data_IF_839548908523
#
_entry.id   IF_839548908523
#
_cell.length_a   1.000
_cell.length_b   1.000
_cell.length_c   1.000
_cell.angle_alpha   90.00
_cell.angle_beta   90.00
_cell.angle_gamma   90.00
#
_symmetry.space_group_name_H-M   'P 1'
#
loop_
_entity.id
_entity.type
_entity.pdbx_description
1 polymer ?
#
# COMPACT_ATOMS: atom_id res chain seq x y z
N UNK A 1 -17.53 8.87 2.23
CA UNK A 1 -16.85 9.57 1.34
C UNK A 1 -16.44 10.55 2.01
N UNK A 2 -14.65 10.97 2.27
CA UNK A 2 -14.10 11.53 2.89
C UNK A 2 -13.72 12.75 2.16
N UNK A 3 -13.87 14.09 2.71
CA UNK A 3 -13.94 15.08 2.04
C UNK A 3 -12.54 15.78 2.79
N UNK A 4 -11.58 16.29 1.62
CA UNK A 4 -10.12 16.81 1.66
C UNK A 4 -10.10 18.20 1.55
N UNK A 5 -10.15 19.56 2.15
CA UNK A 5 -10.08 20.97 1.34
C UNK A 5 -8.19 20.87 1.81
N UNK A 6 -7.51 21.70 0.67
CA UNK A 6 -6.40 21.76 1.08
C UNK A 6 -6.82 23.42 0.83
N UNK A 7 -5.71 24.09 1.72
CA UNK A 7 -5.30 25.62 1.68
C UNK A 7 -4.10 25.90 0.08
N UNK A 8 -4.10 27.13 -0.35
CA UNK A 8 -3.00 27.83 -1.64
C UNK A 8 -2.00 26.74 -1.37
N UNK A 9 -1.43 26.93 -0.03
CA UNK A 9 -0.04 26.58 -0.04
C UNK A 9 -0.14 24.85 0.55
N UNK A 10 -1.37 24.18 0.79
CA UNK A 10 -0.82 22.52 0.70
C UNK A 10 -1.03 21.71 -0.28
N UNK A 11 -0.47 20.71 -0.44
CA UNK A 11 -0.30 19.63 -1.55
C UNK A 11 -0.71 18.31 -1.28
N UNK A 12 -1.20 17.64 -1.98
CA UNK A 12 -1.57 16.18 -1.87
C UNK A 12 -0.70 15.21 -2.74
N UNK A 13 0.06 14.12 -1.60
CA UNK A 13 0.98 13.47 -2.09
C UNK A 13 0.38 12.41 -2.16
N UNK A 14 1.15 11.44 -3.10
CA UNK A 14 0.89 9.89 -3.74
C UNK A 14 2.01 9.01 -3.97
N UNK A 15 1.94 7.87 -2.99
CA UNK A 15 3.70 6.91 -2.82
C UNK A 15 3.18 5.64 -2.70
N UNK A 16 3.33 4.75 -3.58
CA UNK A 16 3.08 3.26 -3.54
C UNK A 16 4.46 2.08 -4.23
N UNK A 17 4.60 1.16 -3.70
CA UNK A 17 5.66 0.41 -4.46
C UNK A 17 6.83 0.72 -4.11
N UNK A 18 6.79 0.75 -3.07
CA UNK A 18 8.30 0.70 -2.14
C UNK A 18 9.27 -0.20 -1.69
N UNK A 19 8.69 -1.21 -1.74
CA UNK A 19 8.53 -2.54 -1.07
C UNK A 19 10.14 -2.97 -0.53
N UNK A 20 9.57 -1.97 0.93
CA UNK A 20 10.96 -1.85 1.84
C UNK A 20 11.47 -3.15 2.15
N UNK A 21 12.91 -3.92 2.31
CA UNK A 21 13.45 -5.35 2.42
C UNK A 21 13.48 -5.95 1.56
N UNK A 22 13.41 -5.76 0.31
CA UNK A 22 13.52 -6.54 -0.79
C UNK A 22 15.00 -5.75 -1.66
N UNK A 23 15.55 -6.70 -2.77
CA UNK A 23 15.89 -8.04 -2.56
C UNK A 23 16.38 -8.30 -1.18
N UNK A 24 17.76 -7.62 -0.62
CA UNK A 24 17.99 -7.88 0.74
C UNK A 24 18.29 -6.40 1.01
N UNK A 25 18.41 -6.27 2.92
CA UNK A 25 18.40 -4.97 3.87
C UNK A 25 19.74 -4.34 2.98
N UNK A 26 20.63 -4.96 2.89
CA UNK A 26 21.70 -3.67 1.82
C UNK A 26 21.25 -3.11 0.69
N UNK A 27 20.56 -3.78 -0.17
CA UNK A 27 19.98 -2.98 -1.20
C UNK A 27 18.75 -2.37 -0.93
N UNK A 28 17.74 -2.52 -0.07
CA UNK A 28 16.88 -2.07 0.32
C UNK A 28 17.16 -0.44 1.36
N UNK A 29 18.33 -0.58 1.87
CA UNK A 29 18.49 0.44 2.70
C UNK A 29 18.58 2.02 1.98
N UNK A 30 19.42 2.20 0.69
CA UNK A 30 19.17 3.21 0.46
C UNK A 30 17.81 3.94 -0.44
N UNK A 31 17.24 3.07 -0.94
CA UNK A 31 15.75 2.94 -1.43
C UNK A 31 14.78 3.67 0.13
N UNK A 32 15.14 3.21 1.29
CA UNK A 32 14.37 3.75 2.67
C UNK A 32 14.45 5.02 2.91
N UNK A 33 15.93 5.19 2.25
CA UNK A 33 16.50 6.49 3.07
C UNK A 33 16.07 7.40 2.00
N UNK A 34 16.32 7.51 0.74
CA UNK A 34 15.55 8.09 -0.58
C UNK A 34 13.99 8.50 -0.82
N UNK A 35 13.30 7.42 0.34
CA UNK A 35 11.98 7.55 0.73
C UNK A 35 11.63 8.60 1.40
N UNK A 36 12.42 8.26 3.08
CA UNK A 36 12.58 9.23 4.15
C UNK A 36 12.71 10.32 3.38
N UNK A 37 13.79 10.71 3.09
CA UNK A 37 14.50 12.04 2.86
C UNK A 37 13.53 12.85 1.74
N UNK A 38 12.67 12.05 0.74
CA UNK A 38 11.29 12.39 0.50
C UNK A 38 10.03 13.18 0.84
N UNK A 39 10.03 12.26 2.13
CA UNK A 39 9.37 12.33 3.13
C UNK A 39 9.44 13.77 3.87
N UNK A 40 10.46 13.98 3.87
CA UNK A 40 11.64 14.82 4.76
C UNK A 40 10.59 16.42 4.12
N UNK A 41 11.59 16.34 2.87
CA UNK A 41 10.89 17.52 1.91
C UNK A 41 9.86 17.81 1.83
N UNK A 42 8.54 16.71 1.65
CA UNK A 42 7.42 17.05 1.22
C UNK A 42 6.99 17.77 2.80
N UNK A 43 7.32 17.33 3.70
CA UNK A 43 6.31 17.55 5.28
C UNK A 43 6.10 19.06 5.42
N UNK A 44 6.79 20.55 4.69
CA UNK A 44 6.79 21.34 4.69
C UNK A 44 5.26 22.09 4.00
N UNK A 45 5.00 21.48 2.82
CA UNK A 45 3.40 21.35 1.95
C UNK A 45 2.46 20.35 1.69
N UNK A 46 3.01 19.44 2.29
CA UNK A 46 2.21 18.06 2.67
C UNK A 46 1.04 18.63 3.11
N UNK A 47 -0.23 18.35 2.94
CA UNK A 47 -1.51 18.53 3.44
C UNK A 47 -2.17 17.19 3.57
N UNK A 48 -1.78 16.29 2.71
CA UNK A 48 -2.57 14.62 2.90
C UNK A 48 -1.40 13.72 2.12
N UNK A 49 -0.46 12.84 3.03
CA UNK A 49 -0.55 12.03 2.14
C UNK A 49 -0.97 10.45 2.12
N UNK A 50 -1.61 10.08 0.90
CA UNK A 50 -2.04 8.84 0.45
C UNK A 50 -0.55 7.77 0.31
N UNK A 51 -0.56 6.37 0.71
CA UNK A 51 0.64 5.41 0.81
C UNK A 51 -0.48 4.66 0.18
N UNK A 52 -0.32 4.31 -1.00
CA UNK A 52 -0.91 3.53 -2.10
C UNK A 52 -0.69 1.69 -1.71
N UNK A 53 -0.12 1.18 -0.44
CA UNK A 53 0.24 -0.42 -1.03
C UNK A 53 1.53 -0.31 -1.26
N UNK A 54 1.87 -1.65 -0.94
CA UNK A 54 3.33 -2.34 -1.09
C UNK A 54 4.26 -1.22 -0.25
N UNK A 55 4.19 -0.30 0.97
CA UNK A 55 5.21 0.29 1.33
C UNK A 55 6.24 -1.03 1.61
N UNK A 56 6.00 -2.33 1.89
CA UNK A 56 6.95 -2.96 2.68
C UNK A 56 6.82 -4.00 1.72
N UNK A 57 8.22 -5.14 1.54
CA UNK A 57 8.15 -6.42 0.91
C UNK A 57 7.31 -7.45 1.17
N UNK A 58 7.38 -7.44 2.90
CA UNK A 58 6.17 -8.43 3.40
C UNK A 58 5.91 -7.37 4.38
N UNK A 59 4.98 -7.87 4.86
CA UNK A 59 4.26 -7.38 6.27
C UNK A 59 3.22 -8.17 7.11
N UNK A 60 3.40 -8.80 8.28
CA UNK A 60 2.60 -9.41 8.97
C UNK A 60 2.64 -9.11 10.56
N UNK A 61 1.34 -9.00 10.52
CA UNK A 61 1.38 -8.36 12.00
C UNK A 61 0.89 -9.60 13.24
N UNK A 62 1.61 -10.22 13.91
CA UNK A 62 1.04 -11.04 14.98
C UNK A 62 1.01 -10.26 16.37
N UNK A 63 0.00 -10.86 17.17
CA UNK A 63 -0.60 -10.50 18.36
C UNK A 63 0.62 -9.30 18.95
N UNK A 64 1.64 -9.27 18.84
CA UNK A 64 2.16 -8.57 19.58
C UNK A 64 3.70 -8.67 19.15
N UNK A 65 3.82 -8.62 17.65
CA UNK A 65 5.32 -8.65 17.09
C UNK A 65 5.06 -8.26 15.64
N UNK A 66 5.91 -7.30 14.96
CA UNK A 66 5.50 -7.04 13.86
C UNK A 66 7.12 -7.14 13.38
N UNK A 67 7.16 -6.97 11.78
CA UNK A 67 8.58 -7.80 11.55
C UNK A 67 9.70 -6.42 11.58
N UNK A 68 10.95 -6.53 11.99
CA UNK A 68 12.13 -6.21 12.16
C UNK A 68 12.19 -5.40 11.38
N UNK A 69 13.04 -4.36 11.37
CA UNK A 69 13.28 -2.91 10.29
C UNK A 69 12.48 -1.79 10.12
N UNK A 70 12.33 -1.26 9.26
CA UNK A 70 11.95 -0.23 8.85
C UNK A 70 11.85 1.13 9.90
N UNK A 71 12.13 1.01 10.73
CA UNK A 71 11.78 2.18 11.78
C UNK A 71 12.55 3.55 11.57
N UNK A 72 13.22 3.59 10.41
CA UNK A 72 13.08 5.39 9.93
C UNK A 72 12.21 5.53 9.01
N UNK A 73 11.42 4.83 8.23
CA UNK A 73 10.23 5.14 7.39
C UNK A 73 8.91 5.26 8.51
N UNK A 74 8.94 3.90 9.76
CA UNK A 74 7.85 4.23 10.94
C UNK A 74 7.68 5.62 11.44
N UNK A 75 9.47 6.28 11.99
CA UNK A 75 9.55 7.13 12.83
C UNK A 75 8.97 7.82 11.63
N UNK A 76 9.42 8.85 11.04
CA UNK A 76 9.25 9.68 9.57
C UNK A 76 7.67 9.65 9.56
N UNK A 77 7.14 8.54 9.19
CA UNK A 77 5.64 8.40 9.59
C UNK A 77 4.77 8.82 10.68
N UNK A 78 5.31 8.74 12.19
CA UNK A 78 4.48 8.85 12.92
C UNK A 78 4.77 10.46 13.03
N UNK A 79 6.53 11.05 12.81
CA UNK A 79 6.73 12.36 12.88
C UNK A 79 5.58 13.20 12.24
N UNK A 80 5.71 12.82 11.10
CA UNK A 80 4.24 13.64 10.00
C UNK A 80 3.15 13.64 10.45
N UNK A 81 2.47 12.38 10.86
CA UNK A 81 1.43 12.59 11.98
C UNK A 81 1.53 13.33 13.18
N UNK A 82 2.29 13.23 13.98
CA UNK A 82 2.02 14.20 14.97
C UNK A 82 2.25 15.66 14.45
N UNK A 83 2.93 15.66 13.77
CA UNK A 83 3.06 17.40 13.00
C UNK A 83 1.17 17.85 12.20
N UNK A 84 0.69 16.89 12.03
CA UNK A 84 -0.41 17.33 11.92
C UNK A 84 -1.15 16.67 10.57
N UNK A 85 0.07 16.45 9.48
CA UNK A 85 -0.38 16.09 8.41
C UNK A 85 -0.92 14.56 8.10
N UNK A 86 -2.02 14.60 7.40
CA UNK A 86 -3.09 13.53 7.12
C UNK A 86 -2.06 12.31 6.70
N UNK A 87 -2.28 10.95 6.77
CA UNK A 87 -1.70 10.24 6.22
C UNK A 87 -2.90 8.80 5.72
N UNK A 88 -3.42 8.39 4.84
CA UNK A 88 -3.99 7.39 4.76
C UNK A 88 -3.75 6.34 3.84
N UNK A 89 -3.62 5.37 4.75
CA UNK A 89 -2.75 3.60 3.88
C UNK A 89 -3.51 3.26 3.30
N UNK A 90 -3.40 2.52 2.17
CA UNK A 90 -4.31 1.35 1.42
C UNK A 90 -3.03 0.14 1.51
N UNK A 91 -4.03 -1.15 1.56
CA UNK A 91 -3.11 -2.29 1.74
C UNK A 91 -2.71 -2.61 0.32
N UNK A 92 -1.29 -3.03 0.00
CA UNK A 92 -1.34 -3.63 -0.81
C UNK A 92 -0.92 -5.27 -0.92
N UNK A 93 -0.64 -5.77 -1.90
CA UNK A 93 -0.61 -7.63 -1.95
C UNK A 93 0.66 -7.84 -1.24
N UNK A 94 1.89 -7.21 -0.50
CA UNK A 94 2.42 -7.45 -0.36
C UNK A 94 2.33 -7.27 1.46
N UNK A 95 1.82 -6.27 1.70
CA UNK A 95 1.14 -5.56 2.76
C UNK A 95 -0.30 -6.44 3.23
N UNK A 96 -0.73 -7.35 2.63
CA UNK A 96 -1.75 -7.79 2.87
C UNK A 96 -2.49 -8.14 4.70
N UNK A 97 -1.19 -8.72 5.43
CA UNK A 97 -1.97 -8.70 6.63
C UNK A 97 -1.44 -7.44 7.45
N UNK A 98 -1.51 -6.42 7.00
CA UNK A 98 -1.44 -5.41 7.99
C UNK A 98 -3.16 -5.43 8.44
N UNK A 99 -3.19 -5.10 9.88
CA UNK A 99 -3.97 -5.25 10.21
C UNK A 99 -4.71 -3.71 11.09
N UNK A 100 -4.01 -3.69 12.09
CA UNK A 100 -4.51 -2.70 12.73
C UNK A 100 -2.93 -1.57 13.85
N UNK A 101 -2.00 -2.29 13.21
CA UNK A 101 -0.63 -1.60 14.24
C UNK A 101 -0.53 -0.39 13.63
N UNK A 102 -1.02 0.26 12.07
CA UNK A 102 -0.49 1.52 11.62
C UNK A 102 -1.85 2.62 12.39
N UNK A 103 -2.81 2.22 12.17
CA UNK A 103 -3.81 2.52 13.35
C UNK A 103 -3.98 3.12 14.62
N UNK A 104 -3.34 1.91 15.40
CA UNK A 104 -3.34 1.93 16.77
C UNK A 104 -1.87 3.02 17.45
N UNK A 105 -0.50 2.31 16.54
CA UNK A 105 0.55 3.04 16.70
C UNK A 105 0.94 4.82 16.39
N UNK A 106 0.42 4.81 15.06
CA UNK A 106 0.64 5.52 13.98
C UNK A 106 -0.74 6.79 14.47
N UNK A 107 -1.86 6.71 14.49
CA UNK A 107 -3.14 6.70 13.99
C UNK A 107 -3.01 7.71 12.49
N UNK A 108 -2.99 6.32 11.55
CA UNK A 108 -3.04 6.44 10.23
C UNK A 108 -4.23 5.15 9.55
N UNK A 109 -5.32 5.77 9.00
CA UNK A 109 -6.53 4.95 8.78
C UNK A 109 -5.63 4.10 7.31
N UNK A 110 -5.86 2.50 7.81
CA UNK A 110 -6.02 1.75 6.99
C UNK A 110 -6.85 0.75 6.26
N UNK A 111 -6.80 1.07 5.01
CA UNK A 111 -7.89 0.54 3.65
C UNK A 111 -7.70 -0.72 3.02
N UNK A 112 -8.11 -1.38 2.91
CA UNK A 112 -8.31 -3.18 2.17
C UNK A 112 -9.01 -3.15 1.00
N UNK A 113 -9.38 -1.59 0.91
CA UNK A 113 -10.11 -1.71 -0.41
C UNK A 113 -10.45 0.01 -1.22
N UNK A 114 -10.39 -0.09 -2.05
CA UNK A 114 -10.56 1.32 -2.85
C UNK A 114 -11.37 2.36 -2.06
N UNK A 115 -11.51 3.56 -1.54
CA UNK A 115 -11.87 4.59 -0.90
C UNK A 115 -12.27 5.99 -2.25
N UNK A 116 -13.77 6.42 -1.65
CA UNK A 116 -14.18 7.60 -2.17
C UNK A 116 -13.53 9.04 -1.59
N UNK A 117 -12.88 9.90 -2.05
CA UNK A 117 -12.83 11.15 -1.58
C UNK A 117 -13.23 12.22 -2.27
N UNK A 118 -13.71 13.37 -1.49
CA UNK A 118 -13.99 14.51 -2.44
C UNK A 118 -12.47 15.47 -2.39
N UNK A 119 -11.79 15.82 -2.95
CA UNK A 119 -10.67 16.28 -3.09
C UNK A 119 -10.57 17.94 -3.75
N UNK A 120 -11.14 18.51 -3.21
CA UNK A 120 -11.18 20.22 -3.48
C UNK A 120 -12.83 20.12 -4.71
N UNK A 121 -13.30 19.81 -4.65
CA UNK A 121 -14.54 19.48 -5.20
C UNK A 121 -14.44 18.57 -6.31
N UNK A 122 -13.12 17.71 -6.08
CA UNK A 122 -13.14 16.73 -6.99
C UNK A 122 -13.18 15.24 -6.81
N UNK A 123 -14.14 14.29 -7.25
CA UNK A 123 -14.13 12.82 -7.01
C UNK A 123 -12.91 12.35 -7.45
N UNK A 124 -12.28 11.45 -6.27
CA UNK A 124 -10.93 10.46 -6.71
C UNK A 124 -11.76 9.29 -6.15
N UNK A 125 -11.54 8.15 -6.64
CA UNK A 125 -11.05 6.50 -6.20
C UNK A 125 -9.92 6.42 -6.09
N UNK A 126 -9.97 5.92 -4.56
CA UNK A 126 -8.39 5.76 -4.61
C UNK A 126 -8.48 4.57 -3.94
N UNK A 127 -6.90 3.33 -4.25
CA UNK A 127 -6.32 2.44 -3.70
C UNK A 127 -5.34 1.79 -4.10
N UNK A 128 -5.14 0.86 -3.86
CA UNK A 128 -3.61 0.17 -4.27
C UNK A 128 -3.96 -0.30 -5.80
N UNK A 129 -4.95 -1.28 -5.99
CA UNK A 129 -5.32 -2.18 -7.16
C UNK A 129 -5.06 -3.52 -7.73
N UNK A 130 -4.24 -4.11 -6.97
CA UNK A 130 -4.57 -5.51 -6.71
C UNK A 130 -5.22 -6.27 -6.96
N UNK A 131 -5.60 -7.43 -7.87
CA UNK A 131 -6.59 -8.12 -7.90
C UNK A 131 -8.47 -7.45 -8.21
N UNK A 132 -7.89 -6.25 -8.31
CA UNK A 132 -9.45 -5.19 -9.54
C UNK A 132 -9.83 -5.88 -11.10
N UNK A 133 -10.91 -5.20 -11.15
CA UNK A 133 -11.03 -6.04 -12.71
C UNK A 133 -11.31 -7.01 -13.40
N UNK A 134 -11.27 -7.58 -14.30
CA UNK A 134 -11.30 -8.90 -14.90
C UNK A 134 -10.03 -9.53 -15.15
N UNK A 135 -10.38 -10.98 -14.89
CA UNK A 135 -9.02 -11.71 -15.14
C UNK A 135 -8.61 -12.11 -14.11
N UNK A 136 -6.94 -12.15 -13.71
CA UNK A 136 -6.21 -12.58 -12.72
C UNK A 136 -6.61 -13.56 -11.55
N UNK A 137 -7.27 -14.50 -12.63
CA UNK A 137 -7.72 -15.79 -11.64
C UNK A 137 -6.96 -16.22 -10.44
N UNK A 138 -5.68 -16.35 -10.78
CA UNK A 138 -4.90 -17.23 -9.85
C UNK A 138 -4.22 -16.32 -9.05
N UNK A 139 -4.10 -14.84 -8.61
CA UNK A 139 -3.76 -14.00 -8.41
C UNK A 139 -5.25 -13.49 -7.10
N UNK A 140 -6.43 -13.25 -7.65
CA UNK A 140 -7.30 -13.50 -6.64
C UNK A 140 -7.63 -14.80 -5.73
N UNK A 141 -7.59 -16.31 -6.28
CA UNK A 141 -7.70 -17.47 -6.06
C UNK A 141 -6.61 -17.14 -4.52
N UNK A 142 -5.20 -16.77 -4.97
CA UNK A 142 -4.02 -16.61 -3.74
C UNK A 142 -4.60 -15.81 -2.74
N UNK A 143 -4.94 -14.57 -2.75
CA UNK A 143 -5.56 -13.11 -2.24
C UNK A 143 -6.39 -14.22 -0.96
N UNK A 144 -7.20 -15.18 -1.61
CA UNK A 144 -8.67 -15.64 -0.62
C UNK A 144 -7.96 -16.64 0.22
N UNK A 145 -6.63 -17.17 -0.27
CA UNK A 145 -6.21 -18.14 0.66
C UNK A 145 -5.53 -17.53 1.85
N UNK A 146 -4.61 -16.42 1.35
CA UNK A 146 -3.84 -15.60 2.50
C UNK A 146 -4.95 -14.51 3.33
N UNK A 147 -5.65 -14.00 2.71
CA UNK A 147 -6.85 -13.83 3.30
C UNK A 147 -7.78 -14.11 4.36
N UNK A 148 -7.85 -15.78 4.29
CA UNK A 148 -8.75 -16.43 4.80
C UNK A 148 -8.75 -16.24 6.25
N UNK A 149 -9.34 -16.68 7.20
CA UNK A 149 -8.75 -16.21 9.02
C UNK A 149 -8.30 -17.74 9.51
N UNK A 150 -8.71 -18.68 9.17
CA UNK A 150 -7.92 -20.01 8.89
C UNK A 150 -6.36 -19.69 8.55
N UNK A 151 -6.37 -19.30 7.88
CA UNK A 151 -4.84 -19.62 7.57
C UNK A 151 -3.68 -18.51 7.76
N UNK A 152 -4.48 -17.31 7.89
CA UNK A 152 -4.15 -16.34 9.05
C UNK A 152 -3.81 -16.93 10.32
N UNK A 153 -4.71 -17.59 11.00
CA UNK A 153 -4.85 -17.99 11.93
C UNK A 153 -3.64 -19.01 11.99
N UNK A 154 -3.55 -20.10 11.21
CA UNK A 154 -2.13 -21.14 10.94
C UNK A 154 -0.52 -20.65 10.83
N UNK A 155 -0.72 -19.39 9.98
CA UNK A 155 0.60 -18.91 9.63
C UNK A 155 1.06 -18.01 11.09
N UNK A 156 -0.04 -17.27 11.66
CA UNK A 156 0.34 -16.99 12.93
C UNK A 156 1.38 -17.90 14.40
N UNK A 157 0.65 -19.08 14.09
CA UNK A 157 1.76 -19.67 15.17
C UNK A 157 3.02 -20.18 14.23
N UNK A 158 3.27 -19.81 13.54
CA UNK A 158 4.38 -20.20 13.33
C UNK A 158 5.47 -18.86 13.74
N UNK A 159 6.55 -19.33 14.52
CA UNK A 159 7.80 -18.38 15.11
C UNK A 159 7.88 -17.12 14.03
N UNK A 160 7.88 -15.89 14.67
CA UNK A 160 8.17 -14.71 13.63
C UNK A 160 9.27 -15.15 12.87
N UNK A 161 10.66 -15.44 13.49
CA UNK A 161 11.92 -15.61 12.95
C UNK A 161 11.96 -16.64 11.65
N UNK A 162 10.62 -17.44 11.56
CA UNK A 162 10.31 -18.73 10.98
C UNK A 162 9.17 -18.12 10.16
N UNK A 163 8.18 -17.90 10.18
CA UNK A 163 7.17 -17.36 9.49
C UNK A 163 7.51 -15.98 8.24
N UNK A 164 8.26 -14.99 9.23
CA UNK A 164 9.00 -13.95 8.80
C UNK A 164 9.96 -13.68 7.06
N UNK A 165 10.52 -14.71 7.73
CA UNK A 165 12.07 -15.89 6.82
C UNK A 165 10.80 -15.99 4.93
N UNK A 166 9.80 -17.22 5.98
CA UNK A 166 9.08 -17.55 4.60
C UNK A 166 8.62 -16.63 3.84
N UNK A 167 7.92 -15.59 4.30
CA UNK A 167 7.13 -14.91 3.81
C UNK A 167 7.91 -13.53 3.15
N UNK A 168 9.24 -13.54 3.43
CA UNK A 168 9.83 -12.76 2.46
C UNK A 168 10.68 -13.74 1.75
N UNK A 169 10.88 -15.18 1.31
CA UNK A 169 11.32 -15.41 0.46
C UNK A 169 10.60 -15.90 -0.24
N UNK A 170 9.11 -15.99 -0.23
CA UNK A 170 8.02 -15.76 -1.34
C UNK A 170 7.92 -14.93 -1.98
N UNK A 171 8.05 -13.84 -1.04
CA UNK A 171 7.81 -12.49 -1.65
C UNK A 171 8.17 -12.06 -2.74
N UNK A 172 9.98 -12.08 -2.81
CA UNK A 172 11.22 -11.36 -3.18
C UNK A 172 11.46 -12.52 -4.55
N UNK A 173 10.66 -13.71 -4.43
CA UNK A 173 10.84 -14.60 -5.38
C UNK A 173 9.46 -14.42 -6.54
N UNK A 174 8.70 -14.17 -6.12
CA UNK A 174 7.21 -13.65 -6.66
C UNK A 174 7.43 -12.30 -7.71
N UNK A 175 8.00 -11.65 -6.90
CA UNK A 175 8.54 -9.87 -7.41
C UNK A 175 9.68 -10.15 -8.77
N UNK A 176 10.36 -11.38 -8.72
CA UNK A 176 11.48 -11.20 -9.41
C UNK A 176 10.72 -12.08 -10.69
N UNK A 177 10.13 -13.06 -10.66
CA UNK A 177 8.97 -13.48 -11.91
C UNK A 177 8.10 -12.79 -12.24
N UNK A 178 7.63 -11.97 -11.45
CA UNK A 178 6.24 -10.74 -11.92
C UNK A 178 6.82 -9.57 -12.57
N UNK A 179 7.78 -9.39 -12.49
CA UNK A 179 7.95 -7.54 -12.36
C UNK A 179 8.45 -7.42 -13.77
N UNK A 180 8.88 -8.05 -14.21
CA UNK A 180 9.25 -7.94 -15.79
C UNK A 180 8.15 -8.10 -16.87
N UNK A 181 6.93 -9.02 -16.09
CA UNK A 181 5.92 -8.78 -17.32
C UNK A 181 4.70 -7.43 -17.12
N UNK A 182 4.75 -7.51 -15.68
CA UNK A 182 3.99 -6.03 -15.22
C UNK A 182 4.04 -4.80 -15.57
N UNK A 183 5.69 -4.44 -16.34
CA UNK A 183 6.57 -3.32 -16.89
C UNK A 183 5.86 -3.34 -18.37
N UNK A 184 5.16 -3.91 -18.52
CA UNK A 184 4.83 -3.64 -20.09
C UNK A 184 2.88 -3.09 -20.30
N UNK A 185 3.20 -1.75 -20.80
CA UNK A 185 1.75 -1.32 -20.61
C UNK A 185 0.99 -2.02 -21.85
N UNK A 186 -0.18 -2.90 -21.55
CA UNK A 186 -1.24 -3.42 -22.36
C UNK A 186 -1.66 -2.90 -23.28
N UNK A 187 -2.24 -1.64 -23.16
CA UNK A 187 -3.03 -0.50 -23.67
C UNK A 187 -4.47 -0.52 -22.82
N UNK A 188 -4.97 0.89 -22.57
CA UNK A 188 -6.02 1.21 -21.74
C UNK A 188 -7.09 0.16 -21.85
N UNK A 189 -7.55 -1.09 -23.08
CA UNK A 189 -8.38 -1.54 -23.50
C UNK A 189 -8.11 -3.11 -22.72
N UNK A 190 -6.54 -3.41 -22.46
CA UNK A 190 -6.56 -4.63 -21.86
C UNK A 190 -5.92 -4.92 -20.62
N UNK A 191 -5.47 -3.25 -20.01
CA UNK A 191 -5.00 -2.94 -18.96
C UNK A 191 -6.20 -3.61 -17.60
N UNK A 192 -6.22 -4.70 -16.67
CA UNK A 192 -7.46 -4.93 -15.92
C UNK A 192 -8.01 -3.84 -15.23
N UNK A 193 -7.07 -2.85 -14.75
CA UNK A 193 -7.30 -1.76 -13.94
C UNK A 193 -7.94 -0.66 -14.86
N UNK A 194 -7.73 -0.39 -15.83
CA UNK A 194 -8.34 0.44 -16.53
C UNK A 194 -9.72 0.25 -16.90
N UNK A 195 -9.90 -1.44 -17.10
CA UNK A 195 -11.37 -1.99 -17.55
C UNK A 195 -12.30 -1.80 -16.17
N UNK A 196 -11.49 -1.89 -14.97
CA UNK A 196 -12.37 -1.89 -14.06
C UNK A 196 -12.53 -0.30 -13.79
N UNK A 197 -11.97 0.65 -14.40
CA UNK A 197 -12.32 2.10 -13.95
C UNK A 197 -13.31 2.56 -14.82
N UNK A 198 -13.21 2.07 -15.76
CA UNK A 198 -14.40 1.86 -17.03
C UNK A 198 -15.80 1.42 -16.81
N UNK A 199 -15.81 0.21 -16.52
CA UNK A 199 -16.49 -0.03 -15.49
C UNK A 199 -17.29 0.32 -13.75
N UNK A 200 -16.24 0.84 -13.39
CA UNK A 200 -16.80 1.73 -11.91
C UNK A 200 -17.49 3.36 -12.68
N UNK A 201 -16.87 4.09 -13.66
CA UNK A 201 -17.55 4.75 -14.48
C UNK A 201 -19.16 4.72 -14.96
N UNK A 202 -19.63 3.62 -15.45
CA UNK A 202 -20.77 3.29 -15.38
C UNK A 202 -21.67 3.42 -14.44
N UNK A 203 -21.21 3.38 -12.91
CA UNK A 203 -21.81 3.17 -12.08
C UNK A 203 -21.96 4.79 -11.58
N UNK A 204 -21.29 5.28 -11.83
CA UNK A 204 -20.95 6.78 -10.56
C UNK A 204 -19.64 7.80 -11.52
N UNK A 205 -19.61 8.67 -11.85
CA UNK A 205 -18.99 9.47 -12.42
C UNK A 205 -17.70 10.04 -11.26
N UNK A 206 -16.51 10.17 -11.30
CA UNK A 206 -15.12 10.05 -10.96
C UNK A 206 -14.50 11.04 -11.62
N UNK A 207 -13.83 12.01 -11.16
CA UNK A 207 -13.10 13.21 -12.00
C UNK A 207 -11.12 11.77 -11.93
N UNK A 208 -11.18 11.78 -11.44
CA UNK A 208 -9.64 10.79 -11.18
C UNK A 208 -9.66 9.52 -10.49
N UNK A 209 -9.11 8.55 -11.39
CA UNK A 209 -8.35 6.92 -10.29
C UNK A 209 -7.02 7.36 -10.32
N UNK A 210 -6.91 6.75 -8.95
CA UNK A 210 -5.38 6.69 -8.43
C UNK A 210 -5.18 5.32 -7.97
N UNK A 211 -4.29 4.73 -8.08
CA UNK A 211 -3.70 3.10 -7.83
C UNK A 211 -2.22 3.29 -7.83
N UNK A 212 -2.05 2.34 -6.94
CA UNK A 212 -0.61 2.13 -6.29
C UNK A 212 -0.17 1.16 -7.39
#
# INVERSE_FOLDING_TARGET
MTTITTSENKKIYFASDQHLGAPTPEASLPREKKFVAWLDAIKEDAGTVFLLGDLFDFWFEYKTVVPKGFVRVLGKLAELKDAGIDIYFFVGNHDLWMRDYFQKELNIPVFHEPQEFDINGKLFLIGHGDGLGPGDYGYKRMKKVFTFPFFKWLFRWLHPDIGVKLGHYFSVKNKLISGDEDAQFLGEQNEWLALYCRKKLTEKHYDFFIFG
#
